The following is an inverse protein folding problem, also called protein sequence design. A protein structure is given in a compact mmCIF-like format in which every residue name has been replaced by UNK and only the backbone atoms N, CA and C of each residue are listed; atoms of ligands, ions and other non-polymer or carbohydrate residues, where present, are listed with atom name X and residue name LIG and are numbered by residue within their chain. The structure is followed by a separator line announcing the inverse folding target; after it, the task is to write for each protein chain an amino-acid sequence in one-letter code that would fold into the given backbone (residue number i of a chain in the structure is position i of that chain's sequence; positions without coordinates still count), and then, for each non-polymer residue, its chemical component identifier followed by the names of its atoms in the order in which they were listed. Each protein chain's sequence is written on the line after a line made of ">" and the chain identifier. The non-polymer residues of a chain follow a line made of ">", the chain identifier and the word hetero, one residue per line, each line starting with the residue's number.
data_IF_214403512036
#
_entry.id   IF_214403512036
#
_cell.length_a   1.000
_cell.length_b   1.000
_cell.length_c   1.000
_cell.angle_alpha   90.00
_cell.angle_beta   90.00
_cell.angle_gamma   90.00
#
_symmetry.space_group_name_H-M   'P 1'
#
loop_
_entity.id
_entity.type
_entity.pdbx_description
1 polymer ?
#
# COMPACT_ATOMS: atom_id res chain seq x y z
N UNK A 1 -4.25 36.80 -30.91
CA UNK A 1 -3.17 36.18 -30.60
C UNK A 1 -3.52 35.13 -29.37
N UNK A 2 -4.00 33.76 -29.36
CA UNK A 2 -4.40 33.16 -27.65
C UNK A 2 -2.85 32.88 -27.49
N UNK A 3 -2.28 32.92 -26.55
CA UNK A 3 -0.98 32.23 -26.45
C UNK A 3 -1.24 31.01 -25.55
N UNK A 4 -1.22 30.10 -26.16
CA UNK A 4 -1.15 29.34 -25.98
C UNK A 4 -0.20 27.99 -24.59
N UNK A 5 -1.08 27.86 -23.49
CA UNK A 5 -0.10 27.64 -22.20
C UNK A 5 0.69 26.65 -21.92
N UNK A 6 2.07 26.65 -21.94
CA UNK A 6 3.17 25.41 -22.31
C UNK A 6 2.57 24.79 -21.21
N UNK A 7 2.16 23.59 -21.46
CA UNK A 7 1.76 22.48 -20.89
C UNK A 7 3.03 22.16 -19.99
N UNK A 8 3.15 22.35 -18.30
CA UNK A 8 4.32 21.95 -17.29
C UNK A 8 4.59 20.69 -17.24
N UNK A 9 3.90 19.59 -17.42
CA UNK A 9 3.69 18.89 -16.93
C UNK A 9 4.12 17.54 -18.12
N UNK A 10 4.67 16.73 -18.25
CA UNK A 10 5.29 15.29 -19.18
C UNK A 10 4.28 14.72 -19.33
N UNK A 11 3.57 14.02 -21.06
CA UNK A 11 2.69 13.55 -21.64
C UNK A 11 2.40 12.10 -20.71
N UNK A 12 3.42 12.07 -20.52
CA UNK A 12 3.16 10.45 -19.43
C UNK A 12 2.54 10.79 -18.06
N UNK A 13 2.97 11.56 -17.65
CA UNK A 13 2.23 12.62 -16.47
C UNK A 13 1.13 12.99 -16.63
N UNK A 14 0.68 13.20 -17.36
CA UNK A 14 -1.10 14.02 -18.23
C UNK A 14 -1.75 12.81 -18.08
N UNK A 15 -1.25 12.10 -18.48
CA UNK A 15 -2.44 10.04 -18.24
C UNK A 15 -3.17 9.92 -16.89
N UNK A 16 -2.05 10.79 -15.81
CA UNK A 16 -2.49 10.17 -14.25
C UNK A 16 -4.02 10.96 -14.16
N UNK A 17 -4.95 10.06 -13.99
CA UNK A 17 -6.55 10.91 -13.11
C UNK A 17 -6.78 10.39 -11.93
N UNK A 18 -7.32 10.91 -11.28
CA UNK A 18 -8.17 10.60 -9.76
C UNK A 18 -8.34 9.14 -9.50
N UNK A 19 -7.88 8.84 -8.65
CA UNK A 19 -7.98 6.96 -8.48
C UNK A 19 -9.84 7.45 -7.38
N UNK A 20 -10.72 6.46 -8.64
CA UNK A 20 -12.15 6.65 -8.49
C UNK A 20 -12.17 5.82 -6.58
N UNK A 21 -11.41 5.04 -5.53
CA UNK A 21 -10.87 4.12 -4.67
C UNK A 21 -10.84 5.62 -3.69
N UNK A 22 -9.90 6.34 -3.86
CA UNK A 22 -9.80 7.45 -3.04
C UNK A 22 -11.11 8.67 -2.72
N UNK A 23 -11.46 8.95 -4.08
CA UNK A 23 -12.81 10.05 -4.21
C UNK A 23 -13.82 9.39 -3.57
N UNK A 24 -14.50 7.83 -3.78
CA UNK A 24 -15.56 6.90 -2.46
C UNK A 24 -15.18 7.49 -1.10
N UNK A 25 -14.01 7.25 -0.54
CA UNK A 25 -13.37 7.00 0.59
C UNK A 25 -13.81 8.92 0.77
N UNK A 26 -13.61 9.84 0.68
CA UNK A 26 -13.34 10.99 0.73
C UNK A 26 -15.32 11.22 0.69
N UNK A 27 -15.91 11.02 -0.12
CA UNK A 27 -17.91 11.22 -0.08
C UNK A 27 -18.44 9.77 1.29
N UNK A 28 -17.46 9.12 1.09
CA UNK A 28 -17.91 8.24 2.42
C UNK A 28 -17.75 8.61 3.56
N UNK A 29 -16.78 9.26 3.54
CA UNK A 29 -16.63 10.07 4.74
C UNK A 29 -17.32 11.23 5.27
N UNK A 30 -17.56 11.87 4.35
CA UNK A 30 -18.05 13.09 4.39
C UNK A 30 -19.50 12.82 4.49
N UNK A 31 -20.83 11.78 4.47
CA UNK A 31 -21.72 11.36 4.73
C UNK A 31 -21.60 10.15 5.61
N UNK A 32 -21.15 9.79 6.23
CA UNK A 32 -20.78 9.13 7.42
C UNK A 32 -21.22 7.39 6.97
N UNK A 33 -21.65 7.29 5.39
CA UNK A 33 -22.08 6.09 4.69
C UNK A 33 -20.96 4.80 5.09
N UNK A 34 -21.06 3.50 4.72
CA UNK A 34 -20.59 2.25 4.75
C UNK A 34 -19.44 2.51 3.37
N UNK A 35 -18.77 2.15 3.37
CA UNK A 35 -17.38 2.39 1.98
C UNK A 35 -17.48 1.09 1.77
N UNK A 36 -18.04 0.58 0.88
CA UNK A 36 -17.69 -0.91 0.25
C UNK A 36 -16.68 -1.23 -0.45
N UNK A 37 -15.80 0.00 -1.00
CA UNK A 37 -14.97 0.35 -2.28
C UNK A 37 -14.06 0.14 -1.13
N UNK A 38 -13.53 0.34 -0.33
CA UNK A 38 -12.14 -0.08 0.87
C UNK A 38 -12.14 -1.46 1.02
N UNK A 39 -11.17 -1.88 0.61
CA UNK A 39 -10.17 -3.16 0.73
C UNK A 39 -9.58 -3.31 1.49
N UNK A 40 -9.65 -2.47 2.90
CA UNK A 40 -9.23 -2.87 4.00
C UNK A 40 -9.46 -4.03 5.26
N UNK A 41 -8.63 -4.79 6.48
CA UNK A 41 -9.23 -6.19 6.62
C UNK A 41 -10.34 -5.06 7.78
N UNK A 42 -11.25 -5.65 8.18
CA UNK A 42 -12.04 -4.79 9.27
C UNK A 42 -11.64 -5.58 10.70
N UNK A 43 -10.92 -6.89 10.66
CA UNK A 43 -10.04 -7.53 11.76
C UNK A 43 -8.93 -6.89 12.42
N UNK A 44 -8.55 -6.83 13.49
CA UNK A 44 -7.49 -6.02 14.15
C UNK A 44 -6.17 -6.88 13.70
N UNK A 45 -5.08 -6.58 13.04
CA UNK A 45 -3.64 -7.24 13.10
C UNK A 45 -3.26 -8.19 13.96
N UNK A 46 -2.66 -9.32 13.66
CA UNK A 46 -2.73 -10.45 14.47
C UNK A 46 -1.84 -10.08 15.61
N UNK A 47 -1.49 -10.35 16.99
CA UNK A 47 -0.93 -10.02 18.17
C UNK A 47 0.64 -10.42 17.39
N UNK A 48 0.89 -11.54 17.29
CA UNK A 48 2.48 -12.08 16.63
C UNK A 48 3.14 -10.69 15.95
N UNK A 49 2.38 -10.16 14.97
CA UNK A 49 2.59 -9.50 13.70
C UNK A 49 3.41 -7.94 14.82
N UNK A 50 2.52 -7.79 15.63
CA UNK A 50 2.42 -6.20 16.14
C UNK A 50 3.96 -6.51 17.34
N UNK A 51 4.13 -7.57 17.73
CA UNK A 51 5.13 -7.99 19.07
C UNK A 51 6.63 -8.28 18.16
N UNK A 52 6.71 -8.74 16.91
CA UNK A 52 7.41 -8.98 16.08
C UNK A 52 7.88 -7.45 15.32
N UNK A 53 7.35 -6.76 14.80
CA UNK A 53 7.40 -4.94 14.95
C UNK A 53 7.66 -3.85 15.96
N UNK A 54 7.26 -4.51 17.05
CA UNK A 54 7.89 -4.20 18.35
C UNK A 54 9.44 -4.47 18.38
N UNK A 55 9.54 -5.72 18.31
CA UNK A 55 10.64 -6.36 18.15
C UNK A 55 12.18 -5.50 17.93
N UNK A 56 11.58 -5.46 16.48
CA UNK A 56 12.32 -4.96 15.29
C UNK A 56 12.92 -3.62 15.30
N UNK A 57 12.10 -2.74 15.97
CA UNK A 57 12.30 -1.06 16.67
C UNK A 57 13.38 -1.23 17.72
N UNK A 58 12.95 -2.33 18.67
CA UNK A 58 13.73 -2.08 19.66
C UNK A 58 15.11 -2.71 19.52
N UNK A 59 15.64 -3.45 18.52
CA UNK A 59 16.48 -4.07 18.37
C UNK A 59 17.35 -3.21 17.56
N UNK A 60 16.80 -1.87 17.10
CA UNK A 60 17.26 -0.95 16.10
C UNK A 60 17.34 -1.81 14.77
N UNK A 61 16.66 -2.30 14.69
CA UNK A 61 16.53 -2.80 12.84
C UNK A 61 16.42 -1.45 12.11
N UNK A 62 17.19 -0.68 11.75
CA UNK A 62 16.29 0.46 11.08
C UNK A 62 17.12 0.77 9.85
N UNK A 63 17.79 0.25 9.24
CA UNK A 63 19.00 0.38 8.45
C UNK A 63 18.21 0.59 7.02
N UNK A 64 19.19 0.86 5.91
CA UNK A 64 18.16 0.61 4.94
C UNK A 64 18.50 -0.83 3.96
N UNK A 65 16.96 -1.29 3.88
CA UNK A 65 16.85 -2.26 3.41
C UNK A 65 17.63 -2.39 1.80
N UNK A 66 17.64 -3.68 1.47
CA UNK A 66 17.82 -4.04 0.13
C UNK A 66 17.10 -3.39 -1.10
N UNK A 67 17.54 -2.98 -1.75
CA UNK A 67 16.48 -2.56 -3.17
C UNK A 67 15.34 -3.48 -3.46
N UNK A 68 15.56 -4.68 -3.37
CA UNK A 68 14.08 -6.23 -3.54
C UNK A 68 13.58 -6.33 -2.13
N UNK A 69 13.54 -5.74 -1.51
CA UNK A 69 13.02 -5.65 0.25
C UNK A 69 13.61 -7.01 1.12
N UNK A 70 13.78 -6.99 2.44
CA UNK A 70 14.25 -8.01 3.62
C UNK A 70 14.01 -9.47 2.88
N UNK A 71 15.30 -9.81 2.90
CA UNK A 71 15.77 -11.44 2.45
C UNK A 71 14.66 -12.35 2.92
N UNK A 72 14.51 -12.20 4.54
CA UNK A 72 13.90 -13.13 4.90
C UNK A 72 12.12 -12.89 5.02
N UNK A 73 11.65 -11.97 4.63
CA UNK A 73 10.37 -11.89 4.26
C UNK A 73 10.04 -12.36 2.84
N UNK A 74 11.26 -12.09 2.00
CA UNK A 74 10.88 -12.99 0.55
C UNK A 74 11.12 -14.22 0.52
N UNK A 75 12.19 -15.30 1.52
CA UNK A 75 12.07 -16.59 1.41
C UNK A 75 10.72 -17.03 2.30
N UNK A 76 10.12 -16.55 3.04
CA UNK A 76 9.43 -17.08 4.14
C UNK A 76 7.80 -16.57 3.03
N UNK A 77 7.67 -15.54 2.12
CA UNK A 77 6.50 -15.54 1.05
C UNK A 77 6.77 -16.46 0.07
N UNK A 78 7.88 -16.75 -0.51
CA UNK A 78 8.04 -18.18 -1.62
C UNK A 78 7.45 -19.66 -0.80
N UNK A 79 8.04 -20.48 0.32
CA UNK A 79 7.80 -21.23 1.76
C UNK A 79 5.78 -20.92 1.34
N UNK A 80 5.42 -19.86 2.12
CA UNK A 80 3.92 -19.82 1.56
C UNK A 80 3.31 -20.39 0.06
N UNK A 81 3.54 -19.63 -0.53
CA UNK A 81 2.97 -20.20 -1.69
C UNK A 81 3.11 -21.36 -2.47
N UNK A 82 4.14 -21.77 -2.24
CA UNK A 82 4.45 -23.52 -2.45
C UNK A 82 3.61 -24.19 -1.56
N UNK A 83 3.03 -23.85 -0.28
CA UNK A 83 2.27 -24.63 0.25
C UNK A 83 0.65 -24.52 0.26
N UNK A 84 0.10 -23.00 0.02
CA UNK A 84 -0.84 -22.87 -0.87
C UNK A 84 -1.50 -23.43 -2.08
N UNK A 85 -0.34 -23.59 -3.02
CA UNK A 85 -0.89 -24.36 -4.02
C UNK A 85 -0.62 -25.54 -4.27
N UNK A 86 -0.69 -26.54 -3.26
CA UNK A 86 -1.07 -27.88 -3.05
C UNK A 86 -2.25 -28.48 -2.30
N UNK A 87 -3.16 -27.36 -2.40
CA UNK A 87 -4.82 -27.80 -2.22
C UNK A 87 -5.38 -27.33 -3.22
#
# INVERSE_FOLDING_TARGET
>A
MTQAQKRKTSLKADRFTESVIREMTRVALQYGAVNLAQGFPDFPCPPQLKRAACEAIESDNNQYAITWGDRLLKLRSIQRVSQSNLR
#
